data_IF_670739521109
#
_entry.id   IF_670739521109
#
_cell.length_a   1.000
_cell.length_b   1.000
_cell.length_c   1.000
_cell.angle_alpha   90.00
_cell.angle_beta   90.00
_cell.angle_gamma   90.00
#
_symmetry.space_group_name_H-M   'P 1'
#
loop_
_entity.id
_entity.type
_entity.pdbx_description
1 polymer ?
#
# COMPACT_ATOMS: atom_id res chain seq x y z
N UNK A 1 -50.62 -12.17 -8.27
CA UNK A 1 -49.94 -11.40 -8.66
C UNK A 1 -49.04 -10.55 -7.47
N UNK A 2 -47.42 -11.44 -8.10
CA UNK A 2 -46.87 -10.54 -7.05
C UNK A 2 -45.20 -11.25 -6.97
N UNK A 3 -45.19 -12.00 -8.70
CA UNK A 3 -43.48 -12.29 -8.52
C UNK A 3 -43.06 -11.31 -9.47
N UNK A 4 -43.72 -10.58 -10.32
CA UNK A 4 -43.62 -9.41 -11.78
C UNK A 4 -42.83 -8.18 -10.89
N UNK A 5 -43.47 -7.76 -9.97
CA UNK A 5 -42.59 -6.67 -9.22
C UNK A 5 -41.27 -6.52 -8.26
N UNK A 6 -41.03 -7.86 -7.89
CA UNK A 6 -39.95 -8.36 -6.97
C UNK A 6 -38.54 -8.23 -8.12
N UNK A 7 -38.84 -9.24 -9.09
CA UNK A 7 -38.03 -9.17 -10.44
C UNK A 7 -37.28 -8.07 -10.89
N UNK A 8 -38.27 -6.91 -11.00
CA UNK A 8 -37.88 -5.40 -11.58
C UNK A 8 -37.42 -4.53 -10.76
N UNK A 9 -37.57 -4.45 -8.95
CA UNK A 9 -37.14 -4.19 -8.29
C UNK A 9 -35.47 -4.60 -8.46
N UNK A 10 -34.96 -5.88 -8.35
CA UNK A 10 -34.00 -6.31 -8.01
C UNK A 10 -32.98 -5.67 -9.50
N UNK A 11 -33.60 -5.96 -11.02
CA UNK A 11 -33.02 -5.44 -11.50
C UNK A 11 -32.58 -4.52 -11.91
N UNK A 12 -33.97 -3.33 -10.97
CA UNK A 12 -33.42 -2.07 -11.26
C UNK A 12 -32.31 -1.69 -10.31
N UNK A 13 -32.36 -2.23 -9.26
CA UNK A 13 -31.21 -2.27 -8.16
C UNK A 13 -29.56 -2.49 -9.13
N UNK A 14 -29.88 -3.66 -9.39
CA UNK A 14 -28.43 -4.07 -10.21
C UNK A 14 -28.06 -2.90 -11.40
N UNK A 15 -29.00 -2.77 -12.40
CA UNK A 15 -28.46 -1.80 -13.27
C UNK A 15 -28.08 -0.27 -12.74
N UNK A 16 -28.81 0.29 -11.43
CA UNK A 16 -28.51 1.67 -10.81
C UNK A 16 -27.06 1.37 -10.14
N UNK A 17 -26.56 -0.07 -9.38
CA UNK A 17 -25.45 -0.01 -9.34
C UNK A 17 -24.12 -0.49 -9.68
N UNK A 18 -24.64 -1.11 -10.97
CA UNK A 18 -23.52 -1.09 -11.68
C UNK A 18 -23.35 0.13 -12.65
N UNK A 19 -24.14 0.91 -12.99
CA UNK A 19 -24.11 2.32 -13.50
C UNK A 19 -23.04 3.31 -12.51
N UNK A 20 -23.62 3.27 -11.23
CA UNK A 20 -22.41 4.02 -10.43
C UNK A 20 -21.29 3.51 -10.37
N UNK A 21 -21.40 2.08 -10.49
CA UNK A 21 -19.17 1.57 -10.16
C UNK A 21 -18.62 2.04 -11.77
N UNK A 22 -19.57 1.61 -12.96
CA UNK A 22 -18.95 2.25 -13.89
C UNK A 22 -18.78 4.01 -14.01
N UNK A 23 -19.18 4.39 -13.00
CA UNK A 23 -19.21 6.07 -13.22
C UNK A 23 -17.77 6.55 -12.21
N UNK A 24 -17.35 5.87 -11.46
CA UNK A 24 -16.25 5.74 -10.19
C UNK A 24 -15.23 5.14 -10.83
N UNK A 25 -14.72 4.34 -11.93
CA UNK A 25 -13.68 3.84 -12.48
C UNK A 25 -13.13 5.03 -13.19
N UNK A 26 -13.24 6.22 -13.67
CA UNK A 26 -12.83 7.49 -14.53
C UNK A 26 -12.48 8.40 -13.76
N UNK A 27 -11.78 8.48 -12.62
CA UNK A 27 -11.17 9.83 -12.36
C UNK A 27 -10.22 8.81 -11.86
N UNK A 28 -8.72 8.81 -12.45
CA UNK A 28 -7.29 9.18 -12.24
C UNK A 28 -6.62 9.56 -13.51
N UNK A 29 -7.34 10.96 -13.90
CA UNK A 29 -6.21 11.44 -14.82
C UNK A 29 -4.56 11.81 -13.99
N UNK A 30 -3.57 11.24 -14.28
CA UNK A 30 -2.14 11.28 -13.98
C UNK A 30 -1.77 12.71 -13.64
N UNK A 31 -1.58 13.49 -12.48
CA UNK A 31 -0.88 14.59 -12.91
C UNK A 31 0.50 13.93 -12.84
N UNK A 32 1.07 13.80 -13.73
CA UNK A 32 2.44 14.27 -14.39
C UNK A 32 2.64 15.51 -14.41
N UNK A 33 3.07 15.93 -12.86
CA UNK A 33 3.68 16.76 -13.19
C UNK A 33 5.54 16.27 -13.68
N UNK A 34 5.75 16.62 -14.81
CA UNK A 34 7.27 15.95 -15.50
C UNK A 34 7.99 17.03 -14.49
N UNK A 35 8.67 16.37 -13.56
CA UNK A 35 9.86 16.89 -13.21
C UNK A 35 11.30 17.29 -14.54
N UNK A 36 10.94 18.00 -14.62
CA UNK A 36 12.13 18.41 -15.82
C UNK A 36 13.36 19.07 -14.47
N UNK A 37 14.43 18.16 -14.24
CA UNK A 37 15.49 19.09 -13.69
C UNK A 37 15.89 19.94 -14.05
N UNK A 38 15.46 21.21 -13.74
CA UNK A 38 16.64 22.28 -13.73
C UNK A 38 18.03 21.99 -12.80
N UNK A 39 19.17 21.79 -13.63
CA UNK A 39 20.36 21.89 -12.97
C UNK A 39 21.21 22.64 -11.97
N UNK A 40 19.73 23.77 -11.29
CA UNK A 40 19.73 24.43 -10.59
C UNK A 40 19.65 23.98 -8.73
N UNK A 41 19.08 22.85 -8.32
CA UNK A 41 18.39 22.66 -7.46
C UNK A 41 19.55 21.77 -6.54
N UNK A 42 20.99 21.20 -6.60
CA UNK A 42 21.87 20.49 -6.23
C UNK A 42 21.72 20.48 -4.60
N UNK A 43 21.25 21.65 -4.58
CA UNK A 43 21.18 22.25 -2.63
C UNK A 43 20.08 21.99 -2.39
N UNK A 44 18.79 21.55 -2.67
CA UNK A 44 18.02 20.70 -2.43
C UNK A 44 17.62 19.12 -2.24
N UNK A 45 18.48 18.96 -3.05
CA UNK A 45 18.32 17.43 -2.91
C UNK A 45 19.45 16.73 -1.85
N UNK A 46 20.55 17.70 -1.33
CA UNK A 46 20.99 17.04 -0.17
C UNK A 46 20.01 16.78 0.72
N UNK A 47 18.90 17.58 0.95
CA UNK A 47 18.19 17.10 2.30
C UNK A 47 16.71 15.82 1.97
N UNK A 48 16.91 15.80 0.77
CA UNK A 48 16.18 14.70 0.36
C UNK A 48 16.76 12.96 -0.42
N UNK A 49 18.18 13.26 -0.14
CA UNK A 49 18.78 11.80 -0.66
C UNK A 49 19.02 11.39 0.51
N UNK A 50 19.18 12.19 1.70
CA UNK A 50 19.61 11.98 3.03
C UNK A 50 18.87 10.83 4.16
N UNK A 51 17.21 10.77 3.55
CA UNK A 51 16.40 10.24 4.26
C UNK A 51 16.54 8.43 3.22
N UNK A 52 17.21 8.48 2.11
CA UNK A 52 17.22 7.17 1.26
C UNK A 52 18.31 6.30 1.28
N UNK A 53 19.51 6.71 2.45
CA UNK A 53 20.13 6.20 2.51
C UNK A 53 20.83 6.08 3.94
N UNK A 54 20.59 4.94 4.69
CA UNK A 54 20.74 4.21 5.88
C UNK A 54 20.03 5.19 6.66
N UNK A 55 18.73 5.25 6.84
CA UNK A 55 18.09 5.52 8.41
C UNK A 55 18.36 4.57 9.72
N UNK A 56 19.11 4.72 10.58
CA UNK A 56 19.65 3.82 11.85
C UNK A 56 17.94 3.07 11.89
N UNK A 57 16.74 3.78 11.85
CA UNK A 57 15.45 3.33 12.17
C UNK A 57 14.99 2.20 11.23
N UNK A 58 15.11 1.74 10.56
CA UNK A 58 14.16 0.58 9.84
C UNK A 58 14.58 -0.69 10.73
N UNK A 59 13.45 -0.75 11.41
CA UNK A 59 13.48 -2.16 12.49
C UNK A 59 12.79 -3.37 11.28
N UNK A 60 12.99 -4.45 11.63
CA UNK A 60 12.98 -5.64 10.22
C UNK A 60 11.51 -5.26 9.97
N UNK A 61 10.43 -4.83 10.90
CA UNK A 61 9.44 -5.07 10.54
C UNK A 61 8.54 -3.65 10.09
N UNK A 62 9.33 -2.48 9.74
CA UNK A 62 9.01 -1.25 9.00
C UNK A 62 9.96 -1.42 7.59
N UNK A 63 8.82 -2.03 6.71
CA UNK A 63 9.28 -2.30 5.43
C UNK A 63 8.85 -0.89 4.57
N UNK A 64 8.47 0.11 4.91
CA UNK A 64 8.85 1.23 3.99
C UNK A 64 9.90 2.30 4.60
N UNK A 65 10.83 1.88 5.81
CA UNK A 65 11.47 2.61 6.18
C UNK A 65 11.35 4.02 6.88
N UNK A 66 9.78 3.99 7.28
CA UNK A 66 9.25 5.43 7.64
C UNK A 66 9.32 6.03 9.27
N UNK A 67 9.72 5.28 9.69
CA UNK A 67 10.09 4.96 11.36
C UNK A 67 8.92 4.61 12.03
N UNK A 68 7.39 4.31 11.57
CA UNK A 68 6.62 3.64 12.33
C UNK A 68 5.91 2.05 11.56
N UNK A 69 6.10 1.32 12.45
CA UNK A 69 5.31 -0.16 12.14
C UNK A 69 3.84 0.14 12.15
N UNK A 70 2.86 0.05 10.91
CA UNK A 70 1.77 0.45 10.67
C UNK A 70 0.88 -0.04 9.82
N UNK A 71 -0.11 0.57 9.29
CA UNK A 71 -0.97 -0.07 8.01
C UNK A 71 -0.36 0.15 6.30
N UNK A 72 0.58 0.71 6.27
CA UNK A 72 1.78 0.12 5.38
C UNK A 72 2.58 -0.35 5.39
N UNK A 73 3.11 -0.80 5.94
CA UNK A 73 3.60 -2.27 6.49
C UNK A 73 3.11 -3.65 6.34
N UNK A 74 1.98 -3.17 6.75
CA UNK A 74 1.29 -4.36 6.49
C UNK A 74 0.41 -4.85 5.50
N UNK A 75 0.56 -3.18 4.44
CA UNK A 75 0.05 -3.27 2.88
C UNK A 75 1.19 -4.35 2.34
N UNK A 76 2.36 -3.71 2.47
CA UNK A 76 3.44 -4.45 1.58
C UNK A 76 3.71 -5.55 2.03
N UNK A 77 3.80 -6.42 3.33
CA UNK A 77 4.01 -7.83 3.84
C UNK A 77 2.87 -8.55 3.21
N UNK A 78 1.09 -8.19 2.90
CA UNK A 78 0.27 -9.20 1.99
C UNK A 78 0.64 -8.53 0.75
N UNK A 79 1.07 -7.76 0.26
CA UNK A 79 1.75 -7.48 -0.68
C UNK A 79 2.77 -8.96 -1.30
N UNK A 80 2.80 -8.95 -0.52
CA UNK A 80 4.15 -9.96 -0.72
C UNK A 80 4.00 -11.65 0.24
N UNK A 81 3.08 -11.43 0.22
CA UNK A 81 2.55 -12.67 0.90
C UNK A 81 2.47 -14.24 0.11
N UNK A 82 3.34 -15.13 0.18
CA UNK A 82 3.73 -16.77 -0.32
C UNK A 82 5.46 -16.06 -1.05
N UNK A 83 5.65 -15.45 -1.24
CA UNK A 83 6.78 -15.09 -1.60
C UNK A 83 8.17 -14.69 -0.87
N UNK A 84 9.15 -15.65 -1.55
CA UNK A 84 10.50 -15.61 -1.15
C UNK A 84 11.13 -14.45 -1.39
N UNK A 85 12.22 -13.99 -0.78
CA UNK A 85 13.25 -13.05 -1.05
C UNK A 85 13.04 -11.55 -1.44
N UNK A 86 11.57 -11.35 -0.76
CA UNK A 86 10.91 -10.05 -0.70
C UNK A 86 11.14 -9.23 0.79
N UNK A 87 10.92 -8.04 1.05
CA UNK A 87 11.12 -7.49 2.27
C UNK A 87 10.15 -7.79 2.92
N UNK A 88 8.68 -8.63 2.75
CA UNK A 88 7.70 -9.10 3.61
C UNK A 88 8.35 -10.59 4.72
N UNK A 89 9.69 -10.72 3.98
CA UNK A 89 10.09 -12.45 4.77
C UNK A 89 10.93 -11.73 5.55
N UNK A 90 10.39 -11.06 6.56
CA UNK A 90 11.08 -10.80 7.95
C UNK A 90 11.72 -11.83 8.97
N UNK A 91 11.22 -13.22 8.75
CA UNK A 91 11.81 -14.05 9.30
C UNK A 91 12.89 -14.63 8.51
N UNK A 92 13.00 -14.58 7.20
CA UNK A 92 14.48 -14.87 6.58
C UNK A 92 14.47 -16.29 6.34
N UNK A 93 13.47 -17.31 6.69
CA UNK A 93 12.80 -18.23 6.12
C UNK A 93 12.08 -18.95 5.10
N UNK A 94 11.64 -18.41 4.35
CA UNK A 94 12.01 -18.36 2.95
C UNK A 94 10.29 -17.77 2.66
N UNK A 95 9.29 -18.47 2.51
CA UNK A 95 7.75 -17.60 2.07
C UNK A 95 6.94 -16.64 2.60
N UNK A 96 6.69 -15.61 2.73
CA UNK A 96 6.29 -14.43 3.91
C UNK A 96 5.02 -15.58 3.94
N UNK A 97 4.65 -15.59 5.33
CA UNK A 97 3.77 -16.40 6.24
C UNK A 97 3.12 -15.61 7.30
N UNK A 98 2.52 -16.38 7.87
CA UNK A 98 1.86 -16.10 9.09
C UNK A 98 2.97 -15.77 10.37
N UNK A 99 4.12 -16.49 10.09
CA UNK A 99 5.30 -16.15 11.33
C UNK A 99 5.72 -14.34 10.95
N UNK A 100 5.95 -14.27 10.00
CA UNK A 100 6.38 -12.68 9.40
C UNK A 100 5.30 -12.01 10.19
N UNK A 101 4.09 -12.00 9.46
CA UNK A 101 2.67 -11.13 10.07
C UNK A 101 2.55 -10.96 11.72
N UNK A 102 2.98 -12.29 12.04
CA UNK A 102 3.20 -12.16 13.80
C UNK A 102 3.97 -11.26 14.07
N UNK A 103 5.52 -11.31 14.01
CA UNK A 103 7.15 -10.06 13.94
C UNK A 103 6.13 -8.81 13.67
N UNK A 104 5.65 -8.88 12.78
CA UNK A 104 5.01 -7.69 11.90
C UNK A 104 3.83 -6.90 12.95
N UNK A 105 2.73 -7.64 13.32
CA UNK A 105 1.83 -7.31 14.21
C UNK A 105 2.76 -7.23 15.70
N UNK A 106 3.51 -7.72 16.32
CA UNK A 106 4.20 -7.54 17.19
C UNK A 106 5.02 -6.63 17.46
N UNK A 107 5.20 -5.83 16.73
CA UNK A 107 5.90 -4.75 16.34
C UNK A 107 5.33 -2.97 15.93
N UNK A 108 4.11 -3.10 16.60
CA UNK A 108 3.18 -2.22 15.90
C UNK A 108 3.55 -1.15 16.42
N UNK A 109 3.35 0.20 16.08
CA UNK A 109 3.92 1.40 16.15
C UNK A 109 4.99 1.77 16.17
N UNK A 110 5.41 3.20 16.95
CA UNK A 110 7.12 3.61 16.82
C UNK A 110 8.02 2.55 16.60
N UNK A 111 9.01 2.17 15.78
CA UNK A 111 9.87 2.01 15.57
C UNK A 111 11.27 2.66 15.98
N UNK A 112 12.53 2.83 16.57
CA UNK A 112 13.73 3.75 16.70
C UNK A 112 14.54 2.30 16.65
N UNK A 113 15.90 2.34 15.43
CA UNK A 113 16.77 1.08 15.06
C UNK A 113 17.76 1.43 16.47
#
# INVERSE_FOLDING_TARGET
MSFSAKIFSVIVILVFVLMTAVTAFAENKGRQDRFVPRNDDYRASGQRAASQGSSPDCCPADLNCDGVVNGADLGILLGDWGQEGVPGDITGDGPVNGADLGILLGAWGPCTG
#
